data_IF_742595204189
#
_entry.id   IF_742595204189
#
_cell.length_a   1.000
_cell.length_b   1.000
_cell.length_c   1.000
_cell.angle_alpha   90.00
_cell.angle_beta   90.00
_cell.angle_gamma   90.00
#
_symmetry.space_group_name_H-M   'P 1'
#
loop_
_entity.id
_entity.type
_entity.pdbx_description
1 polymer ?
#
# COMPACT_ATOMS: atom_id res chain seq x y z
N UNK A 1 60.92 12.63 -3.96
CA UNK A 1 59.81 11.74 -4.95
C UNK A 1 58.53 11.43 -3.97
N UNK A 2 57.62 11.81 -3.29
CA UNK A 2 56.59 11.29 -2.40
C UNK A 2 55.86 10.18 -3.29
N UNK A 3 55.52 8.84 -2.62
CA UNK A 3 55.37 7.63 -3.56
C UNK A 3 54.02 8.24 -2.93
N UNK A 4 52.90 8.51 -4.05
CA UNK A 4 51.68 8.60 -3.96
C UNK A 4 51.11 7.31 -3.46
N UNK A 5 50.12 6.94 -2.59
CA UNK A 5 49.40 5.77 -2.77
C UNK A 5 48.34 5.89 -3.44
N UNK A 6 48.09 4.66 -4.46
CA UNK A 6 46.45 3.96 -5.17
C UNK A 6 45.98 3.54 -4.07
N UNK A 7 44.50 4.08 -3.83
CA UNK A 7 43.73 2.81 -3.50
C UNK A 7 42.94 2.76 -4.61
N UNK A 8 43.16 1.66 -5.28
CA UNK A 8 42.29 1.31 -6.25
C UNK A 8 41.04 0.35 -5.53
N UNK A 9 40.32 1.28 -5.54
CA UNK A 9 39.08 0.21 -5.22
C UNK A 9 38.45 -0.16 -6.42
N UNK A 10 38.02 -1.51 -6.62
CA UNK A 10 37.59 -2.51 -7.17
C UNK A 10 36.33 -2.88 -6.32
N UNK A 11 35.41 -2.71 -6.30
CA UNK A 11 34.20 -3.37 -5.88
C UNK A 11 33.77 -4.57 -7.19
N UNK A 12 34.93 -5.51 -6.72
CA UNK A 12 35.16 -6.47 -7.70
C UNK A 12 33.93 -7.10 -8.28
N UNK A 13 32.56 -7.37 -7.50
CA UNK A 13 31.33 -7.54 -7.84
C UNK A 13 30.04 -6.85 -7.03
N UNK A 14 30.72 -6.12 -5.75
CA UNK A 14 29.75 -5.57 -5.10
C UNK A 14 29.71 -4.20 -4.85
N UNK A 15 28.09 -3.80 -5.11
CA UNK A 15 27.51 -2.66 -4.85
C UNK A 15 27.65 -2.54 -3.39
N UNK A 16 28.05 -1.10 -2.84
CA UNK A 16 28.19 -0.89 -1.40
C UNK A 16 27.31 0.34 -1.09
N UNK A 17 26.08 -0.06 -0.46
CA UNK A 17 25.37 0.97 0.24
C UNK A 17 25.66 1.96 1.30
N UNK A 18 25.95 2.93 1.46
CA UNK A 18 26.29 3.97 1.80
C UNK A 18 25.28 5.22 2.55
N UNK A 19 24.86 4.66 3.75
CA UNK A 19 24.16 6.10 4.20
C UNK A 19 24.67 7.37 5.03
N UNK A 20 23.36 8.32 4.72
CA UNK A 20 23.96 10.09 5.04
C UNK A 20 24.18 10.20 6.37
N UNK A 21 25.61 10.12 6.51
CA UNK A 21 26.84 10.59 7.49
C UNK A 21 27.43 9.26 7.64
N UNK A 22 27.13 7.92 7.17
CA UNK A 22 28.08 6.56 7.53
C UNK A 22 29.50 7.11 6.91
N UNK A 23 30.29 6.90 7.94
CA UNK A 23 31.77 6.73 7.97
C UNK A 23 32.91 5.54 7.41
N UNK A 24 33.04 5.46 5.90
CA UNK A 24 34.09 4.45 6.07
C UNK A 24 35.59 5.00 6.27
N UNK A 25 36.20 4.24 7.34
CA UNK A 25 37.31 4.55 7.78
C UNK A 25 38.20 3.38 7.63
N UNK A 26 39.08 4.00 6.91
CA UNK A 26 40.26 3.09 6.33
C UNK A 26 40.77 2.17 8.07
N UNK A 27 40.56 0.67 6.67
CA UNK A 27 40.64 -0.68 7.83
C UNK A 27 41.66 -1.12 8.02
N UNK A 28 42.83 -0.39 7.43
CA UNK A 28 44.11 -0.78 7.79
C UNK A 28 44.93 0.12 8.76
N UNK A 29 44.90 0.95 8.09
CA UNK A 29 45.34 2.44 9.16
C UNK A 29 44.61 3.59 10.53
N UNK A 30 43.44 3.50 10.04
CA UNK A 30 42.57 4.26 10.87
C UNK A 30 42.57 5.98 10.51
N UNK A 31 43.70 6.57 10.00
CA UNK A 31 44.23 7.42 9.51
C UNK A 31 43.41 8.46 8.66
N UNK A 32 42.15 7.72 7.38
CA UNK A 32 41.74 8.99 6.74
C UNK A 32 40.22 8.05 6.87
N UNK A 33 39.12 8.88 6.96
CA UNK A 33 37.88 8.98 6.90
C UNK A 33 37.49 9.44 5.47
N UNK A 34 36.09 8.31 4.83
CA UNK A 34 35.51 8.91 3.83
C UNK A 34 34.31 9.65 4.52
N UNK A 35 33.84 10.89 4.46
CA UNK A 35 32.49 11.22 4.80
C UNK A 35 31.43 11.53 3.64
N UNK A 36 30.19 10.45 4.03
CA UNK A 36 29.67 11.23 2.39
C UNK A 36 28.66 11.82 3.01
N UNK A 37 28.95 12.71 2.39
CA UNK A 37 28.30 14.30 2.46
C UNK A 37 27.45 14.52 1.44
N UNK A 38 25.69 15.04 1.02
CA UNK A 38 25.30 15.74 0.07
C UNK A 38 24.87 14.25 -0.74
N UNK A 39 23.65 13.71 -0.45
CA UNK A 39 23.33 12.48 -0.96
C UNK A 39 22.05 13.19 -1.86
N UNK A 40 22.26 13.83 -3.01
CA UNK A 40 20.94 14.06 -3.46
C UNK A 40 20.14 13.01 -4.19
N UNK A 41 18.90 13.55 -3.53
CA UNK A 41 17.79 12.77 -3.87
C UNK A 41 17.09 12.68 -2.25
N UNK A 42 17.46 13.39 -1.23
CA UNK A 42 16.88 13.21 -0.11
C UNK A 42 15.72 14.17 0.41
N UNK A 43 15.50 14.90 -0.27
CA UNK A 43 15.01 15.85 -0.02
C UNK A 43 13.25 15.97 0.04
N UNK A 44 12.77 13.90 -0.79
CA UNK A 44 11.22 13.76 -0.97
C UNK A 44 11.16 12.42 -0.37
N UNK A 45 11.34 12.21 0.54
CA UNK A 45 10.60 10.79 1.02
C UNK A 45 9.17 10.57 1.04
N UNK A 46 8.38 9.67 0.43
CA UNK A 46 7.09 9.58 0.82
C UNK A 46 7.10 8.49 1.38
N UNK A 47 6.48 8.29 2.13
CA UNK A 47 6.38 7.18 3.30
C UNK A 47 4.58 6.11 2.86
N UNK A 48 4.96 4.72 2.82
CA UNK A 48 3.98 4.36 2.44
C UNK A 48 3.70 3.24 3.81
N UNK A 49 2.53 3.87 4.77
CA UNK A 49 2.31 3.24 5.72
C UNK A 49 1.49 2.02 5.86
N UNK A 50 2.08 1.00 6.48
CA UNK A 50 0.60 0.74 7.35
C UNK A 50 0.81 0.04 8.49
N UNK A 51 -0.07 0.81 9.44
CA UNK A 51 -0.41 0.14 10.97
C UNK A 51 -1.16 -1.13 11.10
N UNK A 52 -0.92 -1.77 11.81
CA UNK A 52 -1.36 -2.86 12.10
C UNK A 52 -1.68 -2.54 14.22
N UNK A 53 -2.75 -2.88 14.21
CA UNK A 53 -3.57 -3.51 15.28
C UNK A 53 -4.24 -4.51 15.96
N UNK A 54 -4.78 -4.66 16.72
CA UNK A 54 -4.99 -6.05 17.34
C UNK A 54 -6.51 -6.71 16.54
N UNK A 55 -6.97 -5.95 16.08
CA UNK A 55 -8.09 -6.31 14.66
C UNK A 55 -8.37 -5.09 13.51
N UNK A 56 -7.17 -4.41 13.75
CA UNK A 56 -7.51 -3.26 12.53
C UNK A 56 -6.35 -2.64 11.78
N UNK A 57 -6.50 -2.76 10.82
CA UNK A 57 -4.87 -1.96 10.08
C UNK A 57 -5.27 -0.86 9.71
N UNK A 58 -4.16 -0.24 8.86
CA UNK A 58 -5.52 0.78 7.50
C UNK A 58 -3.53 0.59 6.89
N UNK A 59 -3.89 0.86 5.35
CA UNK A 59 -2.57 1.35 4.20
C UNK A 59 -3.11 2.70 4.30
N UNK A 60 -1.73 3.68 3.89
CA UNK A 60 -1.68 5.04 3.73
C UNK A 60 -0.96 5.19 3.10
N UNK A 61 -0.72 6.36 1.98
CA UNK A 61 0.00 6.53 1.31
C UNK A 61 -0.28 8.28 0.45
N UNK A 62 0.23 8.84 -0.43
CA UNK A 62 -0.48 9.94 -0.83
C UNK A 62 -0.64 9.85 -2.42
N UNK A 63 -1.49 9.90 -2.90
CA UNK A 63 -1.89 9.85 -4.75
C UNK A 63 -1.14 10.74 -5.36
N UNK A 64 -0.70 10.43 -6.44
CA UNK A 64 0.06 11.19 -7.38
C UNK A 64 0.04 12.64 -7.42
N UNK A 65 -1.35 13.09 -7.31
CA UNK A 65 -1.62 14.74 -6.80
C UNK A 65 -1.11 15.11 -5.67
N UNK A 66 -0.91 13.97 -4.58
CA UNK A 66 -0.40 14.70 -3.69
C UNK A 66 -1.59 14.89 -2.27
N UNK A 67 -2.71 14.28 -2.54
CA UNK A 67 -3.79 13.75 -1.98
C UNK A 67 -3.55 12.62 -1.12
N UNK A 68 -3.75 12.65 0.56
CA UNK A 68 -3.88 11.90 1.37
C UNK A 68 -4.54 10.67 1.23
N UNK A 69 -3.86 9.43 1.39
CA UNK A 69 -5.28 8.09 1.56
C UNK A 69 -5.28 7.79 2.39
N UNK A 70 -6.03 6.65 3.36
CA UNK A 70 -6.25 6.42 4.40
C UNK A 70 -7.35 5.00 3.39
N UNK A 71 -6.65 3.73 3.67
CA UNK A 71 -7.90 2.81 3.32
C UNK A 71 -7.58 1.78 4.78
N UNK A 72 -8.72 1.94 5.35
CA UNK A 72 -8.89 0.67 6.77
C UNK A 72 -8.93 -1.09 6.20
N UNK A 73 -8.67 -1.54 7.69
CA UNK A 73 -8.46 -3.04 6.69
C UNK A 73 -9.52 -3.44 8.48
N UNK A 74 -10.01 -4.37 8.28
CA UNK A 74 -10.16 -4.91 9.74
C UNK A 74 -10.22 -6.71 9.56
N UNK A 75 -10.01 -7.04 10.77
CA UNK A 75 -9.99 -8.63 10.63
C UNK A 75 -11.06 -9.08 11.85
N UNK A 76 -12.15 -10.07 11.31
CA UNK A 76 -13.25 -10.64 11.56
C UNK A 76 -12.40 -11.61 13.16
N UNK A 77 -12.52 -10.69 14.29
CA UNK A 77 -12.27 -11.38 15.70
C UNK A 77 -13.53 -12.44 16.07
N UNK A 78 -14.51 -12.67 15.59
CA UNK A 78 -15.23 -13.39 15.60
C UNK A 78 -15.67 -14.70 15.70
N UNK A 79 -14.35 -15.01 13.90
CA UNK A 79 -14.02 -16.64 13.72
C UNK A 79 -13.57 -16.90 15.05
N UNK A 80 -13.70 -17.38 16.13
CA UNK A 80 -13.23 -18.37 17.54
C UNK A 80 -13.11 -19.25 16.84
N UNK A 81 -12.98 -20.02 16.24
CA UNK A 81 -12.99 -21.49 16.40
C UNK A 81 -11.64 -21.79 16.44
N UNK A 82 -10.76 -22.05 17.36
CA UNK A 82 -9.85 -22.21 17.73
C UNK A 82 -9.40 -23.47 17.13
N UNK A 83 -7.75 -23.39 16.47
CA UNK A 83 -7.05 -24.32 15.62
C UNK A 83 -7.56 -24.34 14.36
N UNK A 84 -6.16 -22.54 14.26
CA UNK A 84 -5.10 -22.87 12.86
C UNK A 84 -5.62 -22.60 11.57
N UNK A 85 -6.64 -21.60 11.17
CA UNK A 85 -6.85 -21.10 9.99
C UNK A 85 -6.97 -19.36 9.94
N UNK A 86 -5.86 -18.82 9.25
CA UNK A 86 -5.73 -17.56 9.37
C UNK A 86 -7.18 -16.84 8.84
N UNK A 87 -7.69 -15.65 9.82
CA UNK A 87 -9.28 -15.21 9.93
C UNK A 87 -8.49 -14.11 8.37
N UNK A 88 -9.77 -14.06 7.64
CA UNK A 88 -9.99 -13.47 6.57
C UNK A 88 -9.95 -12.17 7.00
N UNK A 89 -8.60 -10.79 6.56
CA UNK A 89 -8.38 -9.55 6.71
C UNK A 89 -9.52 -8.85 5.34
N UNK A 90 -10.38 -8.21 5.96
CA UNK A 90 -11.21 -7.20 5.24
C UNK A 90 -10.92 -5.95 4.83
N UNK A 91 -10.92 -5.66 3.28
CA UNK A 91 -11.23 -3.77 3.36
C UNK A 91 -12.84 -3.47 4.06
N UNK A 92 -12.48 -2.58 4.95
CA UNK A 92 -13.21 -1.94 5.24
C UNK A 92 -12.78 -1.59 7.01
N UNK A 93 -13.70 -0.80 8.09
CA UNK A 93 -13.74 -0.33 9.03
C UNK A 93 -14.02 -1.66 10.30
N UNK A 94 -14.73 -2.59 10.01
CA UNK A 94 -15.24 -3.39 10.96
C UNK A 94 -15.32 -5.11 9.75
N UNK A 95 -14.94 -5.75 10.37
CA UNK A 95 -15.10 -7.02 9.20
C UNK A 95 -16.66 -7.76 9.71
N UNK A 96 -17.41 -8.42 8.90
CA UNK A 96 -18.17 -8.93 9.08
C UNK A 96 -18.69 -10.04 9.79
N UNK A 97 -19.71 -10.36 10.66
CA UNK A 97 -19.64 -10.99 12.43
C UNK A 97 -20.38 -12.15 11.80
N UNK A 98 -21.85 -11.56 10.22
CA UNK A 98 -21.76 -12.58 9.55
C UNK A 98 -21.83 -12.46 7.85
N UNK A 99 -22.31 -13.43 7.44
CA UNK A 99 -22.19 -12.83 5.45
C UNK A 99 -23.05 -11.55 5.20
N UNK A 100 -24.03 -11.19 6.17
CA UNK A 100 -24.68 -10.32 5.92
C UNK A 100 -24.67 -8.81 7.23
N UNK A 101 -23.67 -9.01 7.96
CA UNK A 101 -23.85 -7.82 8.83
C UNK A 101 -22.55 -7.12 8.83
N UNK A 102 -22.66 -5.90 8.80
CA UNK A 102 -21.67 -5.05 9.25
C UNK A 102 -21.57 -4.41 7.60
N UNK A 103 -22.33 -4.94 6.23
CA UNK A 103 -21.82 -4.33 5.06
C UNK A 103 -22.04 -2.38 4.73
N UNK A 104 -22.53 -1.79 5.64
CA UNK A 104 -22.08 -0.24 5.59
C UNK A 104 -20.52 -0.49 6.07
N UNK A 105 -19.85 -1.35 6.90
CA UNK A 105 -18.76 -0.55 6.82
C UNK A 105 -17.63 -1.09 5.88
N UNK A 106 -17.86 -2.07 5.28
CA UNK A 106 -16.79 -3.01 4.41
C UNK A 106 -16.61 -1.76 3.28
N UNK A 107 -15.43 -2.08 2.38
CA UNK A 107 -14.93 -1.54 0.99
C UNK A 107 -15.28 -2.13 -0.09
N UNK A 108 -16.11 -2.34 -0.94
CA UNK A 108 -15.88 -3.02 -2.31
C UNK A 108 -14.96 -2.37 -3.24
N UNK A 109 -14.81 -3.17 -4.12
CA UNK A 109 -14.06 -3.42 -5.30
C UNK A 109 -14.89 -3.33 -6.54
N UNK A 110 -14.30 -3.67 -7.51
CA UNK A 110 -15.18 -3.59 -8.86
C UNK A 110 -15.48 -4.80 -9.44
N UNK A 111 -16.28 -5.20 -9.49
CA UNK A 111 -17.42 -6.34 -9.37
C UNK A 111 -17.92 -6.95 -8.60
N UNK A 112 -17.65 -6.37 -7.22
CA UNK A 112 -18.26 -6.68 -6.13
C UNK A 112 -19.53 -6.20 -5.71
N UNK A 113 -20.30 -7.13 -4.86
CA UNK A 113 -21.39 -6.71 -4.39
C UNK A 113 -22.02 -6.69 -3.08
N UNK A 114 -22.59 -5.53 -2.59
CA UNK A 114 -22.97 -5.15 -1.27
C UNK A 114 -24.89 -5.78 -1.58
N UNK A 115 -24.74 -6.57 -0.12
CA UNK A 115 -25.77 -7.38 -0.18
C UNK A 115 -27.09 -7.24 0.94
N UNK A 116 -28.21 -5.97 0.60
CA UNK A 116 -28.80 -5.67 1.77
C UNK A 116 -29.64 -7.07 2.37
N UNK A 117 -30.11 -7.17 3.68
CA UNK A 117 -30.93 -7.59 4.48
C UNK A 117 -32.33 -7.96 3.61
N UNK A 118 -32.53 -6.94 4.67
CA UNK A 118 -34.31 -6.32 4.51
C UNK A 118 -34.23 -5.37 2.94
N UNK A 119 -33.43 -4.63 2.42
CA UNK A 119 -33.93 -4.00 1.22
C UNK A 119 -32.24 -3.63 1.07
N UNK A 120 -32.59 -2.95 -0.21
CA UNK A 120 -31.16 -2.43 -0.62
C UNK A 120 -30.52 -1.05 0.39
N UNK A 121 -31.42 -0.48 1.13
CA UNK A 121 -31.06 0.91 1.83
C UNK A 121 -30.06 0.30 2.62
N UNK A 122 -29.63 -1.13 3.39
CA UNK A 122 -29.31 -1.73 4.04
C UNK A 122 -27.80 -1.41 4.12
N UNK A 123 -27.30 -1.12 2.61
CA UNK A 123 -26.02 -0.61 1.88
C UNK A 123 -25.95 0.75 1.64
N UNK A 124 -26.29 1.58 2.60
CA UNK A 124 -26.31 2.82 2.84
C UNK A 124 -25.05 2.45 4.13
N UNK A 125 -24.01 3.39 3.76
CA UNK A 125 -22.84 3.47 4.85
C UNK A 125 -21.81 2.62 3.67
N UNK A 126 -22.23 1.99 3.05
CA UNK A 126 -20.94 1.11 2.26
C UNK A 126 -19.53 1.95 1.64
N UNK A 127 -18.98 1.96 1.67
CA UNK A 127 -17.86 2.39 0.73
C UNK A 127 -17.50 1.53 -0.10
N UNK A 128 -16.78 2.44 -1.10
CA UNK A 128 -16.06 1.93 -2.59
C UNK A 128 -15.21 2.74 -2.71
N UNK A 129 -14.22 1.94 -3.30
CA UNK A 129 -12.86 2.42 -3.90
C UNK A 129 -12.89 2.25 -5.30
N UNK A 130 -12.93 3.72 -5.69
CA UNK A 130 -12.58 4.26 -7.06
C UNK A 130 -11.58 4.74 -7.53
N UNK A 131 -10.94 4.19 -8.95
CA UNK A 131 -9.21 4.71 -9.09
C UNK A 131 -9.72 5.42 -10.51
N UNK A 132 -9.31 6.57 -10.44
CA UNK A 132 -9.26 6.92 -11.62
C UNK A 132 -8.40 7.03 -12.89
N UNK A 133 -8.61 7.48 -13.68
CA UNK A 133 -7.55 7.31 -14.92
C UNK A 133 -6.52 7.70 -14.99
N UNK A 134 -5.97 8.17 -14.01
CA UNK A 134 -4.53 9.07 -13.75
C UNK A 134 -3.97 8.16 -12.64
N UNK A 135 -4.77 7.34 -11.75
CA UNK A 135 -4.34 6.09 -11.21
C UNK A 135 -4.37 6.72 -9.55
N UNK A 136 -5.50 8.09 -9.32
CA UNK A 136 -5.40 8.45 -7.84
C UNK A 136 -6.43 7.55 -7.38
N UNK A 137 -6.45 7.49 -5.99
CA UNK A 137 -7.93 6.66 -5.09
C UNK A 137 -8.37 7.66 -4.80
N UNK A 138 -9.69 7.20 -4.83
CA UNK A 138 -10.55 7.67 -4.38
C UNK A 138 -11.90 6.75 -3.13
N UNK A 139 -11.91 7.17 -1.58
CA UNK A 139 -12.81 6.50 -0.73
C UNK A 139 -13.96 7.10 -1.64
N UNK A 140 -15.44 6.24 -1.84
CA UNK A 140 -16.46 6.81 -1.47
C UNK A 140 -17.64 6.38 -0.81
N UNK A 141 -18.39 7.08 -0.45
CA UNK A 141 -19.20 6.06 0.48
C UNK A 141 -20.97 6.71 -0.34
N UNK A 142 -21.75 5.94 0.47
CA UNK A 142 -22.89 5.75 0.12
C UNK A 142 -23.87 6.22 1.06
N UNK A 143 -23.98 7.77 0.83
CA UNK A 143 -24.62 8.76 2.38
C UNK A 143 -26.32 8.14 2.47
N UNK A 144 -26.90 8.18 1.38
CA UNK A 144 -28.23 7.64 1.02
C UNK A 144 -28.57 6.97 0.06
N UNK A 145 -29.74 6.70 -0.02
CA UNK A 145 -31.03 5.50 -0.88
C UNK A 145 -32.36 5.57 -0.91
N UNK A 146 -32.67 6.40 -2.17
CA UNK A 146 -34.39 6.42 -1.68
C UNK A 146 -35.45 5.82 -3.02
N UNK A 147 -35.51 4.88 -2.38
CA UNK A 147 -36.41 3.80 -3.44
C UNK A 147 -37.66 4.46 -3.53
N UNK A 148 -37.89 5.31 -3.22
CA UNK A 148 -39.03 5.75 -3.83
C UNK A 148 -39.49 6.67 -5.14
N UNK A 149 -38.10 7.45 -4.68
CA UNK A 149 -37.51 8.55 -6.19
C UNK A 149 -36.80 7.96 -7.16
N UNK A 150 -36.01 6.26 -6.56
CA UNK A 150 -35.01 6.18 -7.47
C UNK A 150 -33.71 6.86 -6.99
N UNK A 151 -33.55 7.02 -6.03
CA UNK A 151 -31.99 8.39 -5.98
C UNK A 151 -31.10 8.27 -5.23
N UNK A 152 -29.68 7.68 -5.63
CA UNK A 152 -28.65 7.81 -4.19
C UNK A 152 -27.57 8.81 -4.39
N UNK A 153 -27.38 8.68 -3.15
CA UNK A 153 -26.26 9.55 -2.75
C UNK A 153 -24.88 9.37 -2.10
N UNK A 154 -23.76 10.02 -2.55
CA UNK A 154 -22.65 9.77 -2.29
C UNK A 154 -21.38 10.52 -2.08
N UNK A 155 -20.52 10.82 -0.74
CA UNK A 155 -19.45 11.69 -0.46
C UNK A 155 -18.46 10.63 -0.67
N UNK A 156 -17.53 11.51 -1.61
CA UNK A 156 -15.61 11.19 -1.61
C UNK A 156 -15.34 11.94 -0.16
N UNK A 157 -14.99 10.93 0.18
CA UNK A 157 -13.59 10.81 1.63
C UNK A 157 -12.70 11.16 1.45
N UNK A 158 -11.71 11.17 0.47
CA UNK A 158 -10.88 11.22 0.08
C UNK A 158 -10.22 13.25 0.00
N UNK A 159 -11.19 13.64 -1.22
CA UNK A 159 -11.31 14.68 -1.68
C UNK A 159 -12.01 15.73 -0.92
N UNK A 160 -13.09 15.41 -0.74
CA UNK A 160 -14.22 15.95 -0.13
C UNK A 160 -15.23 16.31 -1.34
N UNK A 161 -16.68 16.08 -1.51
CA UNK A 161 -17.41 16.42 -2.82
C UNK A 161 -18.77 15.61 -2.13
N UNK A 162 -19.90 15.62 -2.73
CA UNK A 162 -21.04 15.08 -2.36
C UNK A 162 -21.60 15.09 -3.82
N UNK A 163 -22.26 13.99 -3.99
CA UNK A 163 -23.12 13.98 -5.68
C UNK A 163 -24.62 12.98 -4.94
N UNK A 164 -25.62 14.45 -4.87
CA UNK A 164 -27.13 14.36 -3.97
C UNK A 164 -28.01 14.00 -4.84
N UNK A 165 -28.41 13.00 -4.47
CA UNK A 165 -30.00 12.92 -5.23
C UNK A 165 -29.49 12.39 -6.50
N UNK A 166 -28.74 11.55 -6.87
CA UNK A 166 -28.43 11.17 -7.95
C UNK A 166 -29.40 9.64 -8.81
N UNK A 167 -30.05 9.88 -9.79
CA UNK A 167 -31.38 9.17 -10.32
C UNK A 167 -30.68 7.58 -10.75
N UNK A 168 -31.07 6.86 -10.18
CA UNK A 168 -31.17 5.40 -10.59
C UNK A 168 -32.79 4.83 -11.80
N UNK A 169 -31.60 3.57 -12.56
CA UNK A 169 -32.88 2.43 -12.75
C UNK A 169 -32.70 1.64 -12.19
N UNK A 170 -34.01 0.70 -11.72
CA UNK A 170 -33.85 -0.49 -10.69
C UNK A 170 -33.52 -1.50 -11.84
N UNK A 171 -32.49 -2.22 -11.25
CA UNK A 171 -32.34 -3.56 -11.96
C UNK A 171 -32.16 -3.13 -13.17
N UNK A 172 -31.01 -2.29 -13.68
CA UNK A 172 -30.10 -1.40 -14.65
C UNK A 172 -28.82 -0.84 -14.26
N UNK A 173 -28.08 -0.83 -14.92
CA UNK A 173 -26.69 -0.39 -14.54
C UNK A 173 -27.04 1.09 -15.10
N UNK A 174 -26.46 1.89 -13.88
CA UNK A 174 -26.28 3.64 -13.99
C UNK A 174 -25.14 4.40 -14.27
N UNK A 175 -24.80 4.84 -15.05
CA UNK A 175 -23.81 5.85 -14.70
C UNK A 175 -23.76 6.79 -14.14
N UNK A 176 -23.22 6.73 -12.92
CA UNK A 176 -22.50 7.87 -12.27
C UNK A 176 -21.98 9.13 -12.05
N UNK A 177 -21.75 10.59 -12.48
CA UNK A 177 -20.69 11.43 -12.25
C UNK A 177 -20.20 11.61 -11.45
N UNK A 178 -19.57 11.40 -10.53
CA UNK A 178 -19.00 11.63 -9.20
C UNK A 178 -18.16 13.14 -9.09
N UNK A 179 -17.98 13.28 -10.65
CA UNK A 179 -16.95 14.67 -10.79
C UNK A 179 -15.35 14.19 -10.57
N UNK A 180 -14.76 13.06 -9.98
CA UNK A 180 -13.50 12.42 -10.50
C UNK A 180 -13.32 11.48 -11.33
N UNK A 181 -14.81 10.97 -12.10
CA UNK A 181 -14.62 10.08 -13.23
C UNK A 181 -16.73 9.47 -13.40
N UNK A 182 -17.03 9.03 -14.53
CA UNK A 182 -18.33 8.70 -14.47
C UNK A 182 -17.97 6.55 -13.55
N UNK A 183 -19.23 6.23 -12.93
CA UNK A 183 -18.86 5.16 -12.66
C UNK A 183 -20.08 4.59 -12.45
N UNK A 184 -19.80 2.97 -13.04
CA UNK A 184 -21.40 2.29 -13.10
C UNK A 184 -21.36 1.62 -11.93
N UNK A 185 -22.33 1.76 -11.01
CA UNK A 185 -23.38 0.77 -10.78
C UNK A 185 -24.56 0.10 -10.92
N UNK A 186 -25.10 -0.93 -10.73
CA UNK A 186 -26.11 -2.13 -10.63
C UNK A 186 -27.15 -1.85 -9.49
N UNK A 187 -28.46 -1.16 -9.02
CA UNK A 187 -29.10 -1.07 -8.40
C UNK A 187 -29.90 -1.95 -8.85
N UNK A 188 -30.91 -2.66 -7.84
CA UNK A 188 -31.26 -4.13 -7.59
C UNK A 188 -32.02 -4.22 -6.63
N UNK A 189 -33.42 -3.75 -6.77
CA UNK A 189 -34.20 -3.53 -5.12
C UNK A 189 -34.95 -5.06 -5.15
N UNK A 190 -35.22 -5.57 -6.34
CA UNK A 190 -35.58 -6.97 -5.91
C UNK A 190 -34.57 -7.93 -5.15
N UNK A 191 -33.37 -7.91 -5.37
CA UNK A 191 -32.62 -8.94 -5.12
C UNK A 191 -31.44 -8.62 -4.26
N UNK A 192 -32.09 -6.81 -3.61
CA UNK A 192 -31.53 -6.02 -2.65
C UNK A 192 -30.27 -5.83 -2.77
N UNK A 193 -29.70 -5.73 -3.92
CA UNK A 193 -27.72 -5.23 -3.96
C UNK A 193 -27.51 -4.45 -4.97
N UNK A 194 -26.42 -3.61 -4.70
CA UNK A 194 -25.67 -3.21 -5.51
C UNK A 194 -24.33 -3.53 -5.79
N UNK A 195 -24.04 -4.19 -6.77
CA UNK A 195 -22.83 -4.16 -7.81
C UNK A 195 -22.12 -2.86 -8.13
N UNK A 196 -20.96 -2.74 -8.36
CA UNK A 196 -20.09 -1.69 -8.68
C UNK A 196 -19.50 -2.38 -9.77
N UNK A 197 -19.91 -2.15 -10.79
CA UNK A 197 -19.90 -2.74 -12.22
C UNK A 197 -18.24 -2.04 -13.08
N UNK A 198 -18.09 -0.80 -13.01
CA UNK A 198 -17.31 0.17 -13.37
C UNK A 198 -16.66 0.72 -12.53
N UNK A 199 -15.85 0.85 -11.49
CA UNK A 199 -15.30 1.61 -10.72
C UNK A 199 -13.70 1.83 -10.87
N UNK A 200 -13.14 1.16 -11.42
CA UNK A 200 -11.60 1.35 -11.67
C UNK A 200 -10.78 0.91 -10.98
N UNK A 201 -11.21 0.08 -9.81
CA UNK A 201 -10.59 -1.06 -8.52
C UNK A 201 -10.52 -2.00 -9.26
N UNK A 202 -10.65 -2.54 -10.21
CA UNK A 202 -10.33 -4.09 -11.06
C UNK A 202 -8.99 -4.71 -10.27
N UNK A 203 -8.78 -6.09 -10.59
CA UNK A 203 -8.01 -7.07 -10.40
C UNK A 203 -7.00 -6.70 -11.29
N UNK A 204 -5.83 -6.27 -10.70
CA UNK A 204 -4.63 -5.85 -11.22
C UNK A 204 -4.16 -4.29 -11.54
N UNK A 205 -5.46 -3.36 -10.86
CA UNK A 205 -5.75 -1.80 -11.06
C UNK A 205 -4.08 -1.37 -10.83
N UNK A 206 -3.65 -0.74 -11.29
CA UNK A 206 -2.35 0.22 -10.92
C UNK A 206 -2.49 2.04 -9.96
N UNK A 207 -2.36 1.47 -8.65
CA UNK A 207 -2.89 3.13 -7.93
C UNK A 207 -1.30 3.73 -8.28
N UNK A 208 -1.06 4.52 -8.37
CA UNK A 208 0.31 5.92 -8.63
C UNK A 208 0.19 6.58 -7.29
N UNK A 209 1.29 6.50 -6.43
CA UNK A 209 1.76 7.29 -5.50
C UNK A 209 2.62 8.52 -6.04
N UNK A 210 2.27 9.71 -4.97
CA UNK A 210 3.16 10.76 -5.29
C UNK A 210 4.38 10.91 -5.69
N UNK A 211 5.25 10.06 -5.05
CA UNK A 211 6.66 9.81 -6.17
C UNK A 211 6.82 8.91 -7.33
N UNK A 212 5.68 8.48 -7.84
CA UNK A 212 5.47 7.66 -8.97
C UNK A 212 5.45 6.00 -8.36
N UNK A 213 5.95 5.82 -7.15
CA UNK A 213 5.68 4.14 -7.26
C UNK A 213 4.22 3.66 -7.21
N UNK A 214 4.21 2.48 -7.73
CA UNK A 214 2.73 1.96 -8.02
C UNK A 214 1.98 1.06 -7.06
N UNK A 215 1.02 1.02 -6.48
CA UNK A 215 0.73 -0.59 -6.26
C UNK A 215 -0.44 -1.13 -7.42
N UNK A 216 -0.44 -2.42 -7.52
CA UNK A 216 -1.55 -3.18 -7.99
C UNK A 216 -2.22 -4.17 -6.88
N UNK A 217 -3.51 -4.01 -7.10
CA UNK A 217 -4.78 -4.45 -6.35
C UNK A 217 -4.69 -5.69 -7.07
N UNK A 218 -4.64 -6.86 -5.51
CA UNK A 218 -4.98 -8.06 -6.03
C UNK A 218 -6.27 -8.43 -5.46
N UNK A 219 -7.45 -8.70 -6.51
CA UNK A 219 -9.09 -9.45 -6.37
C UNK A 219 -9.26 -10.38 -6.97
N UNK A 220 -8.79 -11.21 -6.61
CA UNK A 220 -9.03 -12.25 -7.59
C UNK A 220 -10.58 -12.95 -7.52
N UNK A 221 -11.00 -12.63 -5.96
CA UNK A 221 -12.26 -13.16 -5.62
C UNK A 221 -12.78 -12.13 -5.23
N UNK A 222 -13.93 -11.73 -6.55
CA UNK A 222 -14.90 -10.68 -6.27
C UNK A 222 -15.98 -10.65 -5.91
N UNK A 223 -16.07 -12.55 -5.27
CA UNK A 223 -17.34 -12.75 -4.24
C UNK A 223 -17.17 -12.48 -2.82
N UNK A 224 -16.30 -12.04 -2.42
CA UNK A 224 -15.71 -11.41 -0.75
C UNK A 224 -15.15 -10.27 -0.83
N UNK A 225 -15.09 -9.65 -0.38
CA UNK A 225 -14.38 -8.02 0.17
C UNK A 225 -12.99 -8.46 1.36
N UNK A 226 -12.66 -9.30 0.63
CA UNK A 226 -10.92 -10.13 1.92
C UNK A 226 -9.79 -9.58 1.01
N UNK A 227 -8.97 -9.14 1.62
CA UNK A 227 -7.71 -8.25 1.41
C UNK A 227 -6.90 -9.38 1.16
N UNK A 228 -6.64 -9.63 -0.24
CA UNK A 228 -5.74 -10.58 -0.84
C UNK A 228 -4.54 -10.62 -0.73
N UNK A 229 -4.07 -8.95 -1.23
CA UNK A 229 -2.83 -7.91 -0.98
C UNK A 229 -2.60 -7.27 -2.14
N UNK A 230 -1.15 -6.42 -2.34
CA UNK A 230 -1.17 -5.42 -3.14
C UNK A 230 0.13 -6.00 -3.65
N UNK A 231 0.65 -5.87 -4.74
CA UNK A 231 2.02 -5.91 -5.17
C UNK A 231 3.14 -3.87 -5.36
N UNK A 232 3.53 -4.38 -4.93
CA UNK A 232 4.48 -2.64 -5.55
C UNK A 232 5.86 -2.79 -5.67
N UNK A 233 5.35 -1.66 -6.56
CA UNK A 233 6.59 -1.18 -7.59
C UNK A 233 7.24 -0.35 -7.58
N UNK A 234 8.72 0.21 -8.04
CA UNK A 234 9.31 0.87 -8.10
C UNK A 234 8.92 2.05 -9.58
N UNK A 235 8.65 3.22 -9.19
CA UNK A 235 8.93 3.72 -10.78
C UNK A 235 10.75 3.91 -11.40
N UNK A 236 10.27 3.22 -12.76
CA UNK A 236 11.51 3.10 -13.45
C UNK A 236 11.75 4.97 -14.16
N UNK A 237 13.09 5.69 -13.15
CA UNK A 237 13.36 6.97 -13.74
C UNK A 237 13.74 7.03 -14.76
N UNK A 238 14.75 5.84 -15.39
CA UNK A 238 15.85 5.44 -16.53
C UNK A 238 17.08 5.87 -15.85
N UNK A 239 17.35 6.37 -14.55
CA UNK A 239 18.65 6.48 -13.87
C UNK A 239 19.17 5.29 -13.41
N UNK A 240 18.97 3.91 -13.77
CA UNK A 240 19.27 2.89 -13.88
C UNK A 240 19.14 1.42 -14.88
N UNK A 241 19.80 0.67 -14.76
CA UNK A 241 19.00 -0.66 -15.86
C UNK A 241 17.90 -1.19 -15.11
N UNK A 242 16.71 -1.29 -16.34
CA UNK A 242 15.19 -2.11 -15.96
C UNK A 242 15.26 -3.00 -14.69
N UNK A 243 16.38 -3.73 -15.09
CA UNK A 243 16.16 -5.03 -13.29
C UNK A 243 17.00 -4.75 -11.93
N UNK A 244 17.03 -3.04 -12.28
CA UNK A 244 17.51 -2.75 -10.93
C UNK A 244 16.40 -1.77 -9.99
N UNK A 245 14.70 -2.03 -10.62
CA UNK A 245 13.97 -1.14 -9.97
C UNK A 245 13.56 -2.71 -9.27
N UNK A 246 12.90 -2.40 -8.15
CA UNK A 246 12.23 -3.21 -7.61
C UNK A 246 10.49 -3.47 -7.79
N UNK A 247 10.06 -4.66 -8.82
CA UNK A 247 9.16 -4.98 -9.53
C UNK A 247 8.45 -5.61 -8.76
N UNK A 248 7.18 -5.73 -8.67
CA UNK A 248 6.13 -6.39 -8.26
C UNK A 248 6.34 -7.42 -6.62
N UNK A 249 6.54 -6.30 -5.60
CA UNK A 249 6.89 -6.89 -4.54
C UNK A 249 5.63 -7.20 -4.42
N UNK A 250 5.19 -8.15 -3.46
CA UNK A 250 4.02 -9.09 -3.22
C UNK A 250 3.53 -8.33 -1.37
N UNK A 251 2.43 -7.82 -1.02
CA UNK A 251 2.43 -7.20 0.37
C UNK A 251 1.21 -8.15 0.83
N UNK A 252 1.30 -8.84 1.73
CA UNK A 252 -0.06 -9.43 2.60
C UNK A 252 -0.08 -9.55 3.73
N UNK A 253 -1.24 -9.33 4.54
CA UNK A 253 -1.26 -9.55 5.65
C UNK A 253 -2.02 -10.50 6.16
N UNK A 254 -1.71 -10.88 7.50
CA UNK A 254 -2.56 -11.90 8.13
C UNK A 254 -3.09 -12.21 9.58
N UNK A 255 -4.10 -12.54 9.96
CA UNK A 255 -4.76 -12.22 11.60
C UNK A 255 -3.98 -13.10 12.10
N UNK A 256 -3.20 -12.82 12.95
CA UNK A 256 -2.43 -13.93 13.99
C UNK A 256 -3.47 -13.95 15.35
N UNK A 257 -4.63 -14.95 15.08
CA UNK A 257 -5.33 -15.39 16.91
C UNK A 257 -4.19 -16.38 17.96
N UNK A 258 -3.61 -16.87 17.19
CA UNK A 258 -2.72 -17.46 18.15
C UNK A 258 -1.81 -17.42 19.11
N UNK A 259 -1.21 -16.21 19.14
CA UNK A 259 0.01 -15.67 19.78
C UNK A 259 -0.39 -14.31 20.00
N UNK A 260 -0.87 -12.88 19.21
CA UNK A 260 -0.99 -11.90 19.13
C UNK A 260 -2.42 -11.10 19.28
N UNK A 261 -3.24 -12.24 18.86
CA UNK A 261 -4.66 -11.22 18.78
C UNK A 261 -4.47 -9.65 17.56
N UNK A 262 -3.69 -10.13 16.25
CA UNK A 262 -3.47 -9.08 15.85
C UNK A 262 -3.39 -9.52 14.21
N UNK A 263 -3.71 -8.22 13.16
CA UNK A 263 -3.03 -8.24 11.70
C UNK A 263 -1.76 -7.92 11.91
N UNK A 264 -0.78 -9.27 10.89
CA UNK A 264 0.37 -8.97 10.79
C UNK A 264 0.89 -9.17 9.31
N UNK A 265 1.78 -7.85 8.95
CA UNK A 265 2.62 -8.06 7.94
C UNK A 265 3.33 -9.40 7.40
N UNK A 266 3.20 -10.34 6.62
CA UNK A 266 4.06 -11.12 5.94
C UNK A 266 5.17 -10.89 5.80
N UNK A 267 5.85 -11.22 6.56
CA UNK A 267 8.15 -11.60 6.29
C UNK A 267 7.88 -12.09 4.73
N UNK A 268 7.47 -13.27 4.52
CA UNK A 268 7.45 -13.89 3.57
C UNK A 268 7.81 -13.35 1.89
N UNK A 269 6.79 -12.21 2.01
CA UNK A 269 7.45 -11.50 0.80
C UNK A 269 8.66 -10.84 0.65
N UNK A 270 8.76 -10.05 1.74
CA UNK A 270 9.79 -9.67 2.40
C UNK A 270 11.13 -10.19 2.04
N UNK A 271 11.09 -11.39 2.62
CA UNK A 271 12.49 -12.53 2.38
C UNK A 271 13.05 -12.93 0.87
N UNK A 272 11.47 -12.46 0.04
CA UNK A 272 12.02 -12.75 -1.53
C UNK A 272 13.01 -11.28 -1.74
N UNK A 273 13.14 -10.65 -1.46
CA UNK A 273 14.05 -9.45 -1.57
C UNK A 273 15.44 -9.78 -1.41
N UNK A 274 16.54 -9.48 -2.34
CA UNK A 274 17.79 -10.40 -2.09
C UNK A 274 18.48 -9.08 -2.67
N UNK A 275 20.34 -9.47 -2.73
CA UNK A 275 20.97 -8.91 -3.28
C UNK A 275 20.84 -8.35 -5.10
N UNK A 276 20.29 -8.83 -5.78
CA UNK A 276 19.41 -8.35 -6.90
C UNK A 276 18.55 -6.98 -6.91
N UNK A 277 18.14 -7.02 -5.98
CA UNK A 277 16.92 -5.80 -6.02
C UNK A 277 17.65 -4.87 -5.03
N UNK A 278 18.76 -4.84 -4.19
CA UNK A 278 19.21 -3.88 -3.13
C UNK A 278 20.08 -4.41 -2.37
N UNK A 279 20.23 -3.55 -0.72
CA UNK A 279 21.11 -3.98 0.01
C UNK A 279 20.16 -3.87 1.29
N UNK A 280 20.12 -5.14 1.68
CA UNK A 280 19.64 -5.02 3.34
C UNK A 280 19.59 -7.21 3.60
N UNK A 281 19.28 -7.51 4.52
CA UNK A 281 18.44 -6.95 5.76
C UNK A 281 19.25 -6.20 6.96
N UNK A 282 19.34 -5.37 7.21
CA UNK A 282 20.54 -4.93 8.39
C UNK A 282 19.33 -4.45 9.79
N UNK A 283 20.16 -4.85 10.85
CA UNK A 283 19.46 -4.77 12.32
C UNK A 283 19.83 -3.39 12.16
N UNK A 284 19.24 -2.21 12.52
CA UNK A 284 19.57 -1.01 13.25
C UNK A 284 19.27 -0.70 14.41
N UNK A 285 18.85 -1.64 15.40
CA UNK A 285 18.50 -1.58 16.49
C UNK A 285 19.87 -1.52 17.42
N UNK A 286 20.18 -0.86 18.47
CA UNK A 286 21.16 -0.46 19.14
C UNK A 286 21.12 -2.05 20.31
N UNK A 287 19.89 -3.00 20.91
CA UNK A 287 19.69 -3.59 21.37
C UNK A 287 18.37 -4.86 21.73
N UNK A 288 17.70 -4.67 20.28
CA UNK A 288 16.43 -5.60 20.05
C UNK A 288 15.98 -5.91 18.75
N UNK A 289 16.69 -6.69 18.51
CA UNK A 289 16.51 -7.18 16.97
C UNK A 289 15.33 -6.76 16.24
N UNK A 290 14.25 -5.63 16.37
CA UNK A 290 13.12 -5.74 15.99
C UNK A 290 12.76 -5.24 14.67
N UNK A 291 13.81 -4.47 14.71
CA UNK A 291 13.64 -3.48 13.04
C UNK A 291 14.21 -3.85 11.89
N UNK A 292 14.28 -4.14 10.60
CA UNK A 292 14.62 -4.73 9.18
C UNK A 292 14.76 -3.87 8.61
N UNK A 293 15.85 -3.34 8.04
CA UNK A 293 15.73 -2.36 7.00
C UNK A 293 16.51 -3.06 5.39
N UNK A 294 15.34 -3.03 4.42
CA UNK A 294 16.65 -3.13 3.34
C UNK A 294 15.81 -1.74 2.42
N UNK A 295 17.14 -1.25 1.50
CA UNK A 295 17.68 -0.45 0.17
C UNK A 295 17.23 -0.99 -0.81
N UNK A 296 16.72 -0.52 -1.92
CA UNK A 296 16.64 -0.89 -3.07
C UNK A 296 18.04 0.01 -3.72
N UNK A 297 18.25 -0.60 -4.90
CA UNK A 297 19.21 0.01 -5.71
C UNK A 297 18.72 1.54 -6.10
N UNK A 298 17.20 1.66 -6.14
CA UNK A 298 16.44 2.71 -6.43
C UNK A 298 16.78 3.56 -5.29
N UNK A 299 16.65 3.30 -3.90
CA UNK A 299 16.75 3.81 -2.67
C UNK A 299 15.54 3.96 -2.23
N UNK A 300 14.68 3.08 -2.22
CA UNK A 300 13.17 2.86 -1.74
C UNK A 300 14.11 2.02 -0.48
N UNK A 301 14.03 3.14 0.88
CA UNK A 301 14.04 2.44 2.07
C UNK A 301 12.35 1.37 2.55
N UNK A 302 12.65 0.36 2.82
CA UNK A 302 12.20 -0.76 3.17
C UNK A 302 11.88 -0.88 4.64
N UNK A 303 11.19 -0.21 5.45
CA UNK A 303 11.31 -0.51 6.92
C UNK A 303 10.50 -1.88 7.40
N UNK A 304 10.87 -3.01 8.62
CA UNK A 304 10.02 -3.89 8.67
C UNK A 304 9.77 -3.89 10.34
N UNK A 305 8.62 -4.54 11.23
CA UNK A 305 9.10 -4.56 12.40
C UNK A 305 8.96 -6.14 12.42
N UNK A 306 10.00 -6.89 12.48
CA UNK A 306 10.23 -8.21 12.23
C UNK A 306 9.48 -9.07 14.16
N UNK A 307 9.78 -7.85 15.21
CA UNK A 307 9.62 -8.52 16.15
C UNK A 307 8.14 -9.01 16.09
N UNK A 308 7.14 -7.60 16.21
CA UNK A 308 5.73 -7.40 16.41
C UNK A 308 5.40 -7.87 14.92
N UNK A 309 5.58 -7.95 13.79
CA UNK A 309 4.85 -7.44 12.29
C UNK A 309 3.91 -6.36 12.07
N UNK A 310 3.81 -5.28 13.17
CA UNK A 310 2.68 -4.41 13.06
C UNK A 310 2.90 -3.37 11.95
N UNK A 311 4.09 -3.30 11.37
CA UNK A 311 4.44 -2.66 10.65
C UNK A 311 4.84 -2.95 8.82
N UNK A 312 5.13 -2.22 8.13
CA UNK A 312 5.59 -2.52 6.58
C UNK A 312 5.73 -0.65 6.44
N UNK A 313 6.78 -0.20 6.20
CA UNK A 313 7.09 1.43 5.63
C UNK A 313 7.94 1.00 4.62
N UNK A 314 7.37 1.85 3.45
CA UNK A 314 7.63 2.14 2.22
C UNK A 314 8.09 3.68 2.26
N UNK A 315 9.58 4.11 2.27
CA UNK A 315 10.24 5.36 2.32
C UNK A 315 10.78 5.69 0.54
N UNK A 316 9.87 5.85 -0.05
CA UNK A 316 9.94 5.95 -1.67
C UNK A 316 10.29 7.40 -2.47
N UNK A 317 12.25 7.30 -2.81
CA UNK A 317 12.62 8.58 -3.36
C UNK A 317 11.55 9.19 -4.51
N UNK A 318 11.15 10.37 -4.72
CA UNK A 318 11.60 10.63 -6.04
C UNK A 318 12.45 10.16 -7.94
N UNK A 319 13.46 10.42 -7.14
CA UNK A 319 14.37 10.33 -8.06
C UNK A 319 15.57 9.27 -7.38
N UNK A 320 16.17 8.28 -8.60
CA UNK A 320 16.96 7.21 -8.14
C UNK A 320 18.19 7.96 -6.92
N UNK A 321 18.60 7.61 -5.60
CA UNK A 321 19.41 8.48 -4.51
C UNK A 321 20.91 7.84 -4.99
N UNK A 322 21.92 8.57 -4.98
CA UNK A 322 23.31 8.05 -5.10
C UNK A 322 24.11 9.03 -3.96
N UNK A 323 25.27 8.51 -3.88
CA UNK A 323 26.29 9.31 -3.50
C UNK A 323 27.72 9.22 -4.68
N UNK A 324 28.14 10.38 -5.06
CA UNK A 324 29.26 10.55 -5.39
C UNK A 324 30.64 10.65 -4.66
N UNK A 325 30.79 9.60 -4.84
CA UNK A 325 32.38 9.97 -3.91
C UNK A 325 33.58 10.97 -4.82
N UNK A 326 34.15 11.35 -4.33
CA UNK A 326 34.99 12.06 -4.62
C UNK A 326 36.12 11.98 -3.41
N UNK A 327 37.48 11.40 -3.82
CA UNK A 327 38.67 11.23 -3.52
C UNK A 327 39.68 12.39 -3.89
N UNK A 328 39.59 13.87 -2.85
CA UNK A 328 40.65 14.55 -3.08
C UNK A 328 42.00 14.52 -2.56
N UNK A 329 43.08 14.42 -3.06
CA UNK A 329 44.70 14.12 -2.32
C UNK A 329 45.25 15.56 -2.53
N UNK A 330 45.12 15.22 -1.10
CA UNK A 330 45.90 16.70 -0.32
C UNK A 330 47.42 16.31 -0.62
#
# INVERSE_FOLDING_TARGET
>A
LLSGFSIAFAPDTNEIYLAAGDEFVDPIFGRFSIVYNGLDGYDVFEEMLSISGSTSAEMRFYNYDGTYVEIPLAADSATVSGEASDEPIYWGNEAPTATKANQDELIYLEGETCFGVTSVVDCQGAMFLVIDSDGNVHLSQITNIDTNANEISFDDLTYGGSGDNVPYTDGSVTDFDTGVGTLQLLIDEATKTITFTDIGSEDGTLIRTYNEATFEIINTDVSSQIFEGVYFSEYNDGARETEKYLENLLIIAYYDDITANSIEWSSTSLLALNSSDGFGFFDVSDTIDAYQDFVTYKGTLIEYDRESKSYIYFYHPYYAVYANVTLEST
#
